data_IF_843058233844
#
_entry.id   IF_843058233844
#
_cell.length_a   1.000
_cell.length_b   1.000
_cell.length_c   1.000
_cell.angle_alpha   90.00
_cell.angle_beta   90.00
_cell.angle_gamma   90.00
#
_symmetry.space_group_name_H-M   'P 1'
#
loop_
_entity.id
_entity.type
_entity.pdbx_description
1 polymer ?
#
# COMPACT_ATOMS: atom_id res chain seq x y z
N UNK A 1 -19.03 -14.62 25.50
CA UNK A 1 -20.00 -14.98 23.79
C UNK A 1 -19.22 -16.14 23.24
N UNK A 2 -20.30 -16.73 22.54
CA UNK A 2 -19.74 -17.61 22.23
C UNK A 2 -18.58 -17.11 20.96
N UNK A 3 -17.86 -17.42 20.65
CA UNK A 3 -16.39 -17.76 19.48
C UNK A 3 -17.14 -17.95 18.02
N UNK A 4 -18.16 -18.69 18.08
CA UNK A 4 -18.80 -19.21 16.80
C UNK A 4 -20.24 -18.50 16.46
N UNK A 5 -20.39 -17.49 16.61
CA UNK A 5 -21.90 -16.19 16.34
C UNK A 5 -21.70 -16.49 14.50
N UNK A 6 -22.47 -17.10 14.02
CA UNK A 6 -22.74 -16.71 12.36
C UNK A 6 -23.58 -15.29 12.56
N UNK A 7 -21.81 -14.80 11.44
CA UNK A 7 -22.40 -12.68 11.02
C UNK A 7 -23.49 -13.24 9.67
N UNK A 8 -24.17 -12.66 10.10
CA UNK A 8 -25.28 -12.28 8.54
C UNK A 8 -24.69 -10.76 8.21
N UNK A 9 -24.51 -10.47 6.83
CA UNK A 9 -24.32 -8.78 6.12
C UNK A 9 -25.37 -8.97 5.48
N UNK A 10 -26.26 -7.88 5.90
CA UNK A 10 -27.21 -7.91 4.96
C UNK A 10 -27.39 -6.66 4.20
N UNK A 11 -27.60 -5.86 3.00
CA UNK A 11 -27.32 -4.99 2.27
C UNK A 11 -27.30 -4.62 1.13
N UNK A 12 -25.50 -4.07 0.79
CA UNK A 12 -25.52 -4.41 -0.66
C UNK A 12 -23.66 -4.56 -0.48
N UNK A 13 -23.54 -5.90 -1.13
CA UNK A 13 -22.27 -6.19 -0.94
C UNK A 13 -21.25 -5.92 -2.04
N UNK A 14 -20.40 -5.06 -2.25
CA UNK A 14 -19.58 -4.85 -3.14
C UNK A 14 -17.94 -5.73 -3.53
N UNK A 15 -18.83 -6.64 -4.22
CA UNK A 15 -17.69 -8.04 -4.73
C UNK A 15 -16.75 -7.62 -5.52
N UNK A 16 -16.79 -6.63 -6.78
CA UNK A 16 -16.01 -6.25 -7.77
C UNK A 16 -16.96 -5.16 -7.97
N UNK A 17 -16.29 -4.30 -8.93
CA UNK A 17 -17.06 -2.93 -9.84
C UNK A 17 -17.88 -3.33 -10.18
N UNK A 18 -18.65 -4.56 -10.48
CA UNK A 18 -20.38 -4.38 -11.25
C UNK A 18 -20.96 -5.83 -10.89
N UNK A 19 -20.16 -6.73 -9.50
CA UNK A 19 -20.64 -7.34 -8.91
C UNK A 19 -21.32 -7.10 -7.46
N UNK A 20 -22.37 -7.38 -7.04
CA UNK A 20 -22.79 -6.55 -5.99
C UNK A 20 -24.09 -8.05 -5.82
N UNK A 21 -24.04 -8.33 -4.27
CA UNK A 21 -24.75 -9.14 -3.67
C UNK A 21 -25.89 -8.40 -2.74
N UNK A 22 -26.96 -8.86 -2.58
CA UNK A 22 -28.01 -8.38 -1.67
C UNK A 22 -27.43 -8.54 0.34
N UNK A 23 -26.48 -10.24 0.35
CA UNK A 23 -26.17 -10.36 1.39
C UNK A 23 -24.76 -11.01 1.45
N UNK A 24 -24.33 -10.97 2.53
CA UNK A 24 -23.10 -12.35 2.73
C UNK A 24 -23.29 -13.07 3.86
N UNK A 25 -22.95 -14.60 4.53
CA UNK A 25 -22.70 -15.07 5.52
C UNK A 25 -21.25 -15.34 5.69
N UNK A 26 -21.54 -15.20 6.94
CA UNK A 26 -20.33 -15.51 7.60
C UNK A 26 -20.41 -16.89 8.54
N UNK A 27 -19.06 -17.95 8.17
CA UNK A 27 -19.39 -19.03 9.57
C UNK A 27 -18.13 -19.60 9.12
N UNK A 28 -17.87 -19.91 10.81
CA UNK A 28 -16.45 -19.98 11.10
C UNK A 28 -15.30 -19.71 10.58
N UNK A 29 -15.38 -17.94 10.65
CA UNK A 29 -14.76 -17.00 9.85
C UNK A 29 -14.71 -17.40 8.36
N UNK A 30 -15.42 -17.74 7.66
CA UNK A 30 -15.48 -17.98 6.52
C UNK A 30 -16.48 -17.04 5.77
N UNK A 31 -16.68 -16.57 4.28
CA UNK A 31 -17.67 -16.09 3.71
C UNK A 31 -18.85 -17.02 3.32
N UNK A 32 -19.77 -17.15 2.81
CA UNK A 32 -20.61 -17.90 2.30
C UNK A 32 -21.91 -17.06 1.99
N UNK A 33 -22.23 -17.45 0.58
CA UNK A 33 -23.35 -16.67 -0.10
C UNK A 33 -24.70 -17.25 -0.14
N UNK A 34 -24.39 -18.92 0.50
CA UNK A 34 -25.78 -19.89 0.83
C UNK A 34 -25.93 -19.32 2.17
N UNK A 35 -26.85 -19.17 2.62
CA UNK A 35 -28.04 -19.68 3.97
C UNK A 35 -27.49 -20.23 4.81
N UNK A 36 -26.64 -20.32 6.33
CA UNK A 36 -26.67 -21.28 6.94
C UNK A 36 -28.05 -22.19 7.01
N UNK A 37 -27.89 -23.58 7.15
CA UNK A 37 -29.17 -24.66 7.27
C UNK A 37 -28.63 -25.06 9.39
N UNK A 38 -29.90 -23.97 9.74
CA UNK A 38 -29.61 -25.68 11.40
C UNK A 38 -28.94 -24.53 11.94
N UNK A 39 -28.74 -23.19 11.89
CA UNK A 39 -28.28 -21.57 12.94
C UNK A 39 -29.33 -21.46 13.35
N UNK A 40 -29.91 -21.46 14.73
CA UNK A 40 -30.91 -20.74 15.56
C UNK A 40 -30.60 -19.07 15.10
N UNK A 41 -31.90 -18.50 15.39
CA UNK A 41 -31.90 -17.48 15.32
C UNK A 41 -30.88 -16.68 16.37
N UNK A 42 -30.73 -17.33 17.32
CA UNK A 42 -30.33 -15.92 18.48
C UNK A 42 -29.08 -16.49 18.62
N UNK A 43 -28.17 -17.05 17.56
CA UNK A 43 -27.06 -17.46 17.49
C UNK A 43 -25.92 -16.56 15.89
N UNK A 44 -27.05 -15.90 15.35
CA UNK A 44 -26.88 -15.06 14.06
C UNK A 44 -26.98 -13.26 14.60
N UNK A 45 -25.89 -12.83 14.06
CA UNK A 45 -25.51 -11.39 14.66
C UNK A 45 -25.78 -10.70 13.39
N UNK A 46 -26.81 -9.59 12.91
CA UNK A 46 -26.61 -9.40 11.85
C UNK A 46 -25.99 -7.66 11.75
N UNK A 47 -25.40 -7.22 10.31
CA UNK A 47 -24.46 -6.01 10.16
C UNK A 47 -25.72 -6.01 9.10
N UNK A 48 -25.68 -4.40 9.07
CA UNK A 48 -26.54 -4.18 7.56
C UNK A 48 -25.77 -2.78 7.21
N UNK A 49 -25.31 -2.81 5.71
CA UNK A 49 -24.98 -1.95 4.99
C UNK A 49 -24.31 -1.68 3.81
N UNK A 50 -23.09 -1.61 3.27
CA UNK A 50 -22.57 -1.21 1.96
C UNK A 50 -21.49 -2.02 2.49
N UNK A 51 -21.09 -3.24 2.43
CA UNK A 51 -19.87 -3.81 2.79
C UNK A 51 -18.93 -4.12 1.22
N UNK A 52 -17.45 -4.04 1.59
CA UNK A 52 -16.51 -4.10 0.80
C UNK A 52 -15.68 -5.31 1.53
N UNK A 53 -14.90 -5.95 0.31
CA UNK A 53 -13.75 -6.56 1.22
C UNK A 53 -12.93 -5.19 2.11
N UNK A 54 -12.06 -5.85 3.03
CA UNK A 54 -11.48 -5.19 3.91
C UNK A 54 -10.23 -4.00 2.85
N UNK A 55 -10.19 -3.13 3.46
CA UNK A 55 -9.09 -2.17 2.75
C UNK A 55 -7.80 -2.33 2.50
N UNK A 56 -6.90 -2.25 1.24
CA UNK A 56 -5.78 -2.82 0.99
C UNK A 56 -5.13 -0.98 1.15
N UNK A 57 -3.67 -0.89 2.41
CA UNK A 57 -2.99 0.01 1.95
C UNK A 57 -1.42 -0.79 1.63
N UNK A 58 -1.17 -0.23 0.22
CA UNK A 58 -0.40 -0.85 -0.46
C UNK A 58 1.26 -0.25 -0.35
N UNK A 59 1.09 0.61 0.79
CA UNK A 59 2.75 1.60 1.42
C UNK A 59 2.68 2.11 2.27
N UNK A 60 2.98 1.27 3.64
CA UNK A 60 2.90 1.79 4.69
C UNK A 60 3.97 1.04 5.27
N UNK A 61 4.47 1.83 6.50
CA UNK A 61 5.64 0.41 7.62
C UNK A 61 5.23 0.77 9.23
N UNK A 62 4.61 -0.58 8.98
CA UNK A 62 4.48 -1.06 10.11
C UNK A 62 5.42 -1.70 11.08
N UNK A 63 5.98 -0.93 12.47
CA UNK A 63 7.30 -0.94 12.88
C UNK A 63 8.18 -0.28 12.90
N UNK A 64 7.52 0.81 12.15
CA UNK A 64 8.89 2.06 11.85
C UNK A 64 7.66 3.31 12.36
N UNK A 65 9.09 4.62 13.13
CA UNK A 65 8.76 5.88 13.25
C UNK A 65 9.61 6.94 12.28
N UNK A 66 9.63 7.94 13.21
CA UNK A 66 11.08 9.06 12.34
C UNK A 66 12.18 8.98 12.67
N UNK A 67 12.44 7.87 13.92
CA UNK A 67 13.80 7.66 14.22
C UNK A 67 14.19 6.00 14.21
N UNK A 68 13.18 5.39 13.50
CA UNK A 68 13.60 3.94 13.05
C UNK A 68 12.72 2.95 13.82
N UNK A 69 13.30 1.85 13.71
CA UNK A 69 12.40 0.53 14.25
C UNK A 69 11.73 1.01 15.84
N UNK A 70 10.83 1.12 15.73
CA UNK A 70 9.76 0.94 16.80
C UNK A 70 9.50 -0.75 18.00
N UNK A 71 9.46 -0.88 19.19
CA UNK A 71 9.00 -1.82 19.65
C UNK A 71 7.48 -2.19 19.59
N UNK A 72 7.37 -3.46 19.99
CA UNK A 72 6.08 -4.60 19.38
C UNK A 72 4.94 -4.03 20.28
N UNK A 73 4.75 -3.22 20.92
CA UNK A 73 3.64 -2.78 21.56
C UNK A 73 3.04 -1.11 20.96
N UNK A 74 4.30 -0.30 20.24
CA UNK A 74 3.95 0.53 19.21
C UNK A 74 3.67 0.18 17.84
N UNK A 75 4.19 -0.76 17.40
CA UNK A 75 4.12 -1.69 15.95
C UNK A 75 2.19 -2.38 16.15
N UNK A 76 2.06 -2.66 17.43
CA UNK A 76 0.23 -3.07 17.34
C UNK A 76 -0.35 -1.96 17.33
N UNK A 77 0.13 -1.27 18.27
CA UNK A 77 -0.91 0.25 18.21
C UNK A 77 -1.17 0.61 16.48
N UNK A 78 -0.10 0.92 16.10
CA UNK A 78 0.06 1.20 14.75
C UNK A 78 -0.86 0.24 13.61
N UNK A 79 -0.71 -1.39 14.05
CA UNK A 79 -1.70 -2.01 13.26
C UNK A 79 -2.88 -1.93 13.40
N UNK A 80 -3.43 -2.15 14.83
CA UNK A 80 -4.83 -1.36 15.48
C UNK A 80 -5.26 0.02 14.76
N UNK A 81 -4.68 0.56 14.59
CA UNK A 81 -4.99 2.37 14.03
C UNK A 81 -5.69 1.96 12.43
N UNK A 82 -4.49 1.47 11.59
CA UNK A 82 -4.84 0.63 10.34
C UNK A 82 -5.99 0.05 10.47
N UNK A 83 -6.26 -1.07 11.48
CA UNK A 83 -7.48 -1.81 11.42
C UNK A 83 -8.63 -1.09 11.32
N UNK A 84 -8.58 -0.09 12.41
CA UNK A 84 -10.13 0.47 13.02
C UNK A 84 -10.36 1.44 11.96
N UNK A 85 -9.25 2.20 10.81
CA UNK A 85 -10.27 2.43 9.69
C UNK A 85 -10.09 1.62 8.21
N UNK A 86 -9.94 0.21 8.62
CA UNK A 86 -10.63 -0.43 7.60
C UNK A 86 -9.94 -0.77 6.89
N UNK A 87 -8.31 -0.97 6.84
CA UNK A 87 -7.28 -1.37 6.37
C UNK A 87 -6.62 -3.35 7.07
N UNK A 88 -7.48 -3.78 6.54
CA UNK A 88 -7.21 -5.75 6.84
C UNK A 88 -5.84 -5.88 5.97
N UNK A 89 -5.43 -5.92 5.27
CA UNK A 89 -4.38 -5.95 4.37
C UNK A 89 -3.48 -5.16 4.25
N UNK A 90 -2.10 -4.97 4.25
CA UNK A 90 -1.00 -4.12 4.13
C UNK A 90 -0.07 -4.48 3.60
N UNK A 91 0.59 -4.17 2.94
CA UNK A 91 1.84 -4.54 2.47
C UNK A 91 2.96 -2.95 2.74
N UNK A 92 3.39 -3.94 3.64
CA UNK A 92 4.69 -3.13 4.42
C UNK A 92 5.55 -3.06 3.15
N UNK A 93 6.10 -1.72 2.48
CA UNK A 93 7.01 -1.14 1.70
C UNK A 93 8.14 -1.07 2.25
N UNK A 94 8.70 -1.74 3.40
CA UNK A 94 10.19 -1.90 3.89
C UNK A 94 10.11 -1.11 4.83
N UNK A 95 10.72 -2.12 6.20
CA UNK A 95 10.79 -1.89 7.52
C UNK A 95 12.20 -2.38 7.88
N UNK A 96 12.61 -1.74 8.90
CA UNK A 96 13.87 -2.37 9.78
C UNK A 96 13.44 -2.87 10.93
N UNK A 97 11.98 -3.24 11.63
CA UNK A 97 11.29 -3.99 12.67
C UNK A 97 11.52 -5.38 11.59
N UNK A 98 11.08 -6.58 12.73
CA UNK A 98 10.28 -7.83 12.31
C UNK A 98 8.99 -7.62 12.82
N UNK A 99 7.69 -7.81 12.09
CA UNK A 99 6.52 -7.35 12.12
C UNK A 99 5.64 -8.89 12.10
N UNK A 100 6.18 -10.02 11.65
CA UNK A 100 5.75 -11.59 11.29
C UNK A 100 4.79 -11.63 12.55
N UNK A 101 5.29 -11.19 13.56
CA UNK A 101 4.17 -11.65 15.42
C UNK A 101 2.68 -11.05 14.68
N UNK A 102 2.69 -10.66 13.86
CA UNK A 102 1.27 -9.31 13.71
C UNK A 102 0.47 -10.62 13.00
N UNK A 103 0.85 -11.35 12.69
CA UNK A 103 0.21 -12.41 11.31
C UNK A 103 -0.15 -13.42 12.14
N UNK A 104 0.40 -13.45 13.54
CA UNK A 104 -0.19 -14.83 14.03
C UNK A 104 -1.45 -14.70 14.91
N UNK A 105 -1.60 -12.99 14.87
CA UNK A 105 -3.13 -12.48 15.52
C UNK A 105 -3.98 -12.43 14.54
N UNK A 106 -5.08 -12.74 15.33
CA UNK A 106 -6.25 -13.30 14.62
C UNK A 106 -7.19 -11.99 14.61
N UNK A 107 -6.69 -10.79 15.76
CA UNK A 107 -7.46 -9.39 15.75
C UNK A 107 -6.60 -8.30 14.69
N UNK A 108 -5.55 -8.68 14.24
CA UNK A 108 -4.48 -7.62 13.76
C UNK A 108 -4.29 -8.13 12.27
N UNK A 109 -4.63 -6.72 11.22
CA UNK A 109 -4.37 -6.78 9.61
C UNK A 109 -3.45 -7.84 9.35
N UNK A 110 -3.15 -8.17 8.17
CA UNK A 110 -2.37 -9.21 7.87
C UNK A 110 -1.52 -8.15 6.75
N UNK A 111 -0.23 -8.64 7.29
CA UNK A 111 1.15 -7.82 6.63
C UNK A 111 1.59 -8.84 5.24
N UNK A 112 1.78 -8.21 4.40
CA UNK A 112 2.67 -8.49 3.70
C UNK A 112 4.27 -7.53 3.44
N UNK A 113 5.40 -8.29 3.68
CA UNK A 113 6.39 -7.57 3.94
C UNK A 113 7.31 -7.25 2.57
N UNK A 114 7.62 -5.74 2.24
CA UNK A 114 8.89 -5.93 1.27
C UNK A 114 10.26 -6.49 2.05
N UNK A 115 10.51 -6.74 2.97
CA UNK A 115 11.58 -6.79 3.63
C UNK A 115 11.97 -5.77 4.37
N UNK A 116 13.96 -4.86 4.51
CA UNK A 116 13.97 -3.68 5.06
C UNK A 116 14.66 -3.01 3.83
N UNK A 117 14.34 -2.21 3.90
CA UNK A 117 14.77 -0.82 2.32
C UNK A 117 16.36 -1.33 2.37
N UNK A 118 16.64 -1.40 1.06
CA UNK A 118 18.10 -1.28 0.23
C UNK A 118 18.62 0.26 0.26
N UNK A 119 19.05 0.87 0.79
CA UNK A 119 19.30 2.20 0.00
C UNK A 119 20.96 2.49 0.24
N UNK A 120 21.41 3.09 -0.97
CA UNK A 120 22.87 3.60 -0.96
C UNK A 120 23.38 4.70 0.17
N UNK A 121 24.41 4.29 0.41
CA UNK A 121 25.17 5.03 1.98
C UNK A 121 24.77 6.10 2.00
N UNK A 122 24.29 6.80 3.17
CA UNK A 122 24.10 8.13 3.05
C UNK A 122 23.33 8.54 1.96
N UNK A 123 22.32 8.46 1.41
CA UNK A 123 21.01 8.47 0.98
C UNK A 123 19.69 7.53 0.76
N UNK A 124 19.56 7.88 1.90
CA UNK A 124 18.06 7.50 2.96
C UNK A 124 18.06 8.10 4.24
N UNK A 125 16.58 7.65 4.83
CA UNK A 125 16.53 8.57 6.09
C UNK A 125 17.59 7.69 7.42
N UNK A 126 17.74 7.96 8.12
CA UNK A 126 18.49 7.43 8.95
C UNK A 126 18.21 6.07 9.82
N UNK A 127 18.62 4.87 10.24
CA UNK A 127 18.28 3.99 10.69
C UNK A 127 17.33 2.99 9.64
N UNK A 128 16.40 3.64 8.77
CA UNK A 128 15.73 2.67 7.95
C UNK A 128 16.67 1.53 7.11
N UNK A 129 17.23 1.77 6.22
CA UNK A 129 18.08 0.93 5.57
C UNK A 129 18.99 0.18 5.46
N UNK A 130 19.28 -1.18 5.44
CA UNK A 130 20.57 -1.21 4.83
C UNK A 130 21.31 -0.39 3.94
N UNK A 131 22.30 0.56 4.64
CA UNK A 131 22.88 1.18 3.84
C UNK A 131 24.36 0.55 3.68
N UNK A 132 24.24 0.52 1.88
CA UNK A 132 25.11 -0.15 1.24
C UNK A 132 25.50 0.81 -0.16
N UNK A 133 26.91 -0.18 -1.04
CA UNK A 133 27.47 0.53 -2.18
C UNK A 133 26.68 -0.72 -3.61
N UNK A 134 26.61 -0.11 -4.44
CA UNK A 134 26.34 -1.01 -5.73
C UNK A 134 26.86 -2.37 -5.63
N UNK A 135 28.17 -2.68 -5.03
CA UNK A 135 28.85 -3.95 -5.07
C UNK A 135 28.07 -4.98 -4.51
N UNK A 136 27.36 -4.50 -3.59
CA UNK A 136 26.73 -5.34 -2.20
C UNK A 136 25.37 -5.22 -3.12
N UNK A 137 24.56 -5.25 -3.71
CA UNK A 137 23.17 -4.60 -4.03
C UNK A 137 22.61 -5.95 -4.22
N UNK A 138 23.54 -6.77 -5.45
CA UNK A 138 22.53 -8.29 -5.79
C UNK A 138 22.40 -9.45 -3.91
N UNK A 139 23.21 -9.59 -3.47
CA UNK A 139 23.50 -9.97 -1.89
C UNK A 139 22.52 -9.50 -1.29
N UNK A 140 22.25 -8.15 -0.98
CA UNK A 140 20.75 -8.00 -0.07
C UNK A 140 19.78 -8.33 -0.60
N UNK A 141 19.68 -7.42 -2.15
CA UNK A 141 18.51 -7.73 -2.34
C UNK A 141 18.16 -9.46 -2.41
N UNK A 142 18.85 -10.48 -2.63
CA UNK A 142 18.57 -11.63 -2.40
C UNK A 142 18.18 -12.10 -0.50
N UNK A 143 19.33 -11.78 0.08
CA UNK A 143 18.79 -11.76 1.63
C UNK A 143 17.08 -11.31 1.98
N UNK A 144 17.10 -10.16 1.39
CA UNK A 144 15.66 -9.42 1.68
C UNK A 144 14.67 -10.08 0.23
N UNK A 145 14.54 -10.83 -0.73
CA UNK A 145 13.67 -11.47 -0.81
C UNK A 145 13.70 -13.23 -0.65
N UNK A 146 14.30 -13.65 0.28
CA UNK A 146 13.96 -14.71 1.11
C UNK A 146 13.35 -14.29 2.51
N UNK A 147 13.99 -13.19 3.14
CA UNK A 147 12.84 -12.33 4.29
C UNK A 147 11.71 -11.97 3.57
N UNK A 148 11.55 -11.30 2.85
CA UNK A 148 10.04 -10.49 2.65
C UNK A 148 8.71 -11.64 2.43
N UNK A 149 7.56 -11.35 2.35
CA UNK A 149 6.30 -12.26 1.69
C UNK A 149 6.14 -11.89 0.22
N UNK A 150 7.57 -11.93 -0.59
CA UNK A 150 7.60 -12.17 -2.00
C UNK A 150 7.79 -10.58 -2.78
N UNK A 151 7.98 -9.66 -1.63
CA UNK A 151 8.19 -8.58 -2.28
C UNK A 151 9.63 -7.84 -1.68
N UNK A 152 10.88 -7.16 -2.50
CA UNK A 152 11.60 -6.85 -1.65
C UNK A 152 12.01 -5.10 -2.15
N UNK A 153 11.84 -4.20 -1.23
CA UNK A 153 12.10 -2.54 -0.90
C UNK A 153 13.27 -2.28 -1.62
N UNK A 154 13.79 -1.21 -2.98
CA UNK A 154 14.85 -0.62 -2.88
C UNK A 154 14.71 1.07 -2.62
N UNK A 155 15.28 2.01 -2.36
CA UNK A 155 15.11 2.94 -2.90
C UNK A 155 16.08 4.07 -3.50
N UNK A 156 15.32 3.93 -4.86
CA UNK A 156 15.78 4.36 -6.26
C UNK A 156 15.98 5.51 -6.16
N UNK A 157 15.92 6.57 -5.59
CA UNK A 157 16.53 7.71 -5.76
C UNK A 157 16.30 8.54 -4.50
N UNK A 158 17.21 9.76 -4.16
CA UNK A 158 17.07 10.64 -3.15
C UNK A 158 17.49 11.48 -3.59
N UNK A 159 17.54 12.56 -2.73
CA UNK A 159 19.15 13.42 -2.68
C UNK A 159 20.22 13.24 -2.76
N UNK A 160 20.66 13.97 -3.69
CA UNK A 160 22.34 13.75 -3.59
C UNK A 160 22.92 14.98 -2.82
N UNK A 161 23.62 15.13 -1.78
CA UNK A 161 24.50 16.28 -1.18
C UNK A 161 25.02 16.99 -2.28
N UNK A 162 25.70 16.84 -3.53
CA UNK A 162 27.10 16.69 -4.10
C UNK A 162 26.12 17.90 -5.03
N UNK A 163 25.00 16.76 -5.67
CA UNK A 163 24.28 17.46 -6.87
C UNK A 163 23.66 18.73 -6.34
N UNK A 164 23.22 18.74 -4.90
CA UNK A 164 22.29 19.06 -4.65
C UNK A 164 20.41 19.44 -4.98
N UNK A 165 20.50 18.02 -5.60
CA UNK A 165 19.05 17.93 -5.48
C UNK A 165 19.24 16.16 -5.67
N UNK A 166 17.51 15.96 -6.21
CA UNK A 166 17.26 14.29 -6.51
C UNK A 166 17.93 13.84 -7.54
N UNK A 167 19.03 12.51 -7.40
CA UNK A 167 19.08 11.90 -8.49
C UNK A 167 19.47 10.41 -7.95
N UNK A 168 19.47 9.17 -9.26
CA UNK A 168 19.31 7.88 -9.18
C UNK A 168 20.33 7.50 -7.81
N UNK A 169 19.86 6.80 -7.29
CA UNK A 169 20.61 5.87 -6.34
C UNK A 169 21.65 4.92 -6.65
N UNK A 170 21.13 4.10 -7.60
CA UNK A 170 21.59 3.09 -8.58
C UNK A 170 22.16 3.14 -9.66
N UNK A 171 23.50 2.58 -10.30
CA UNK A 171 23.73 2.46 -11.37
C UNK A 171 23.13 1.23 -12.23
N UNK A 172 22.45 1.50 -13.21
CA UNK A 172 21.79 0.47 -14.11
C UNK A 172 21.75 -0.83 -13.95
N UNK A 173 22.97 -1.31 -14.28
CA UNK A 173 23.90 -2.11 -14.16
C UNK A 173 23.70 -2.98 -12.59
N UNK A 174 23.79 -1.99 -11.94
CA UNK A 174 23.09 -2.83 -10.52
C UNK A 174 21.77 -2.98 -10.13
N UNK A 175 21.14 -2.34 -10.97
CA UNK A 175 19.67 -2.59 -10.63
C UNK A 175 18.93 -3.64 -11.51
N UNK A 176 19.36 -3.83 -12.74
CA UNK A 176 19.19 -4.56 -13.54
C UNK A 176 19.85 -6.17 -13.07
N UNK A 177 20.74 -6.61 -12.63
CA UNK A 177 21.45 -8.06 -11.56
C UNK A 177 20.78 -7.89 -10.42
N UNK A 178 20.08 -7.12 -10.05
CA UNK A 178 19.17 -7.18 -8.11
C UNK A 178 17.88 -7.39 -8.70
N UNK A 179 17.19 -6.93 -9.88
CA UNK A 179 15.89 -6.94 -10.08
C UNK A 179 15.72 -8.74 -10.40
N UNK A 180 16.71 -8.94 -11.94
CA UNK A 180 16.90 -10.20 -12.25
C UNK A 180 17.24 -11.10 -11.07
N UNK A 181 17.62 -11.35 -9.98
CA UNK A 181 18.23 -12.30 -8.74
C UNK A 181 16.77 -12.14 -8.15
N UNK A 182 15.90 -10.92 -7.29
CA UNK A 182 14.95 -11.09 -6.97
C UNK A 182 13.99 -11.87 -7.01
N UNK A 183 13.68 -11.62 -8.56
CA UNK A 183 12.66 -12.39 -9.45
C UNK A 183 13.16 -13.96 -9.34
N UNK A 184 14.43 -14.26 -9.84
CA UNK A 184 14.69 -15.51 -9.95
C UNK A 184 14.96 -16.26 -8.03
N UNK A 185 14.37 -15.93 -7.64
CA UNK A 185 14.47 -16.27 -6.05
C UNK A 185 12.51 -15.76 -5.66
N UNK A 186 11.83 -15.80 -6.63
CA UNK A 186 10.37 -15.32 -6.14
C UNK A 186 9.72 -14.19 -5.97
N UNK A 187 10.68 -13.12 -5.42
CA UNK A 187 10.24 -11.77 -5.15
C UNK A 187 10.33 -10.84 -6.30
N UNK A 188 8.59 -10.17 -5.96
CA UNK A 188 8.62 -8.47 -6.53
C UNK A 188 9.65 -7.89 -6.36
N UNK A 189 9.80 -6.61 -6.87
CA UNK A 189 10.99 -5.44 -6.71
C UNK A 189 9.70 -4.26 -6.56
N UNK A 190 9.86 -3.35 -5.65
CA UNK A 190 9.21 -2.00 -5.16
C UNK A 190 10.48 -1.24 -5.12
N UNK A 191 10.13 -0.18 -5.55
CA UNK A 191 11.31 1.18 -5.72
C UNK A 191 10.94 2.95 -5.14
N UNK A 192 10.92 3.26 -3.78
CA UNK A 192 11.14 4.65 -3.32
C UNK A 192 11.44 5.26 -4.69
N UNK A 193 10.89 6.28 -6.10
CA UNK A 193 11.34 7.39 -6.65
C UNK A 193 10.67 8.35 -6.42
N UNK A 194 11.26 9.56 -6.32
CA UNK A 194 10.59 10.96 -6.41
C UNK A 194 11.69 11.40 -8.03
N UNK A 195 12.87 11.37 -8.52
CA UNK A 195 13.18 11.81 -9.68
C UNK A 195 12.43 11.11 -10.66
N UNK A 196 12.71 11.73 -11.87
CA UNK A 196 12.47 12.08 -13.35
C UNK A 196 13.06 10.89 -13.96
N UNK A 197 14.70 10.93 -13.58
CA UNK A 197 15.86 9.85 -14.00
C UNK A 197 16.32 8.74 -13.61
N UNK A 198 15.35 8.69 -12.32
CA UNK A 198 15.45 7.02 -11.69
C UNK A 198 14.46 5.61 -12.35
N UNK A 199 13.39 6.51 -13.07
CA UNK A 199 12.68 5.61 -13.46
C UNK A 199 12.94 4.97 -14.76
N UNK A 200 13.28 5.38 -15.91
CA UNK A 200 13.24 4.62 -16.89
C UNK A 200 14.49 3.12 -16.74
N UNK A 201 15.34 3.33 -16.05
CA UNK A 201 16.15 2.66 -15.58
C UNK A 201 15.61 1.27 -14.85
N UNK A 202 15.09 1.81 -13.67
CA UNK A 202 14.20 0.96 -12.99
C UNK A 202 13.36 -0.18 -14.14
N UNK A 203 12.65 0.68 -14.96
CA UNK A 203 11.71 0.12 -15.60
C UNK A 203 11.79 -0.67 -16.90
N UNK A 204 13.09 -0.76 -17.21
CA UNK A 204 13.87 -0.99 -18.32
C UNK A 204 14.48 -2.48 -17.48
N UNK A 205 14.77 -2.38 -16.08
CA UNK A 205 15.66 -3.61 -15.54
C UNK A 205 14.11 -4.32 -15.30
N UNK A 206 12.82 -4.28 -15.11
CA UNK A 206 11.97 -5.12 -14.82
C UNK A 206 11.40 -4.79 -13.29
N UNK A 207 11.18 -3.50 -12.78
CA UNK A 207 10.64 -3.27 -12.06
C UNK A 207 9.08 -3.61 -11.82
N UNK A 208 8.69 -4.36 -10.85
CA UNK A 208 7.25 -4.66 -11.09
C UNK A 208 6.26 -3.56 -10.22
N UNK A 209 6.66 -2.88 -9.50
CA UNK A 209 6.59 -1.54 -9.01
C UNK A 209 7.01 -0.17 -8.77
N UNK A 210 6.68 0.37 -8.92
CA UNK A 210 7.36 2.34 -8.28
C UNK A 210 6.30 2.76 -7.40
N UNK A 211 6.87 3.61 -6.25
CA UNK A 211 6.03 4.06 -5.26
C UNK A 211 6.62 6.26 -5.40
N UNK A 212 5.50 6.14 -4.98
CA UNK A 212 5.16 8.37 -5.53
C UNK A 212 5.10 8.28 -6.62
N UNK A 213 6.20 7.68 -7.58
CA UNK A 213 6.10 8.35 -9.20
C UNK A 213 5.99 9.69 -9.21
N UNK A 214 6.70 10.56 -8.68
CA UNK A 214 6.18 11.75 -9.00
C UNK A 214 6.79 12.28 -10.15
N UNK A 215 8.09 11.48 -10.85
CA UNK A 215 8.98 12.13 -11.29
C UNK A 215 8.23 11.26 -12.84
N UNK A 216 7.37 10.71 -13.11
CA UNK A 216 6.59 10.32 -13.58
C UNK A 216 6.26 11.54 -15.07
N UNK A 217 6.53 11.05 -16.43
CA UNK A 217 6.52 12.18 -17.56
C UNK A 217 5.75 11.34 -18.23
N UNK A 218 5.37 12.63 -19.78
CA UNK A 218 4.99 12.37 -20.97
C UNK A 218 5.82 11.22 -21.70
N UNK A 219 7.22 11.11 -21.63
CA UNK A 219 8.01 10.19 -21.94
C UNK A 219 8.23 8.83 -21.45
N UNK A 220 7.95 8.61 -20.21
CA UNK A 220 8.41 7.73 -19.45
C UNK A 220 6.97 6.72 -18.96
N UNK A 221 5.29 7.44 -18.73
CA UNK A 221 4.25 6.92 -18.67
C UNK A 221 4.33 5.89 -19.94
N UNK A 222 4.34 5.69 -21.06
CA UNK A 222 4.28 5.03 -21.94
C UNK A 222 4.69 3.40 -22.26
N UNK A 223 5.87 3.74 -21.37
CA UNK A 223 6.98 2.45 -20.83
C UNK A 223 6.23 1.94 -19.42
N UNK A 224 5.81 2.94 -18.74
CA UNK A 224 5.21 2.09 -17.49
C UNK A 224 3.94 1.52 -17.94
N UNK A 225 3.31 1.47 -18.67
CA UNK A 225 1.92 1.10 -19.02
C UNK A 225 2.02 -0.01 -20.05
N UNK A 226 3.18 -0.01 -21.07
CA UNK A 226 3.80 -0.99 -21.88
C UNK A 226 4.49 -2.44 -21.43
N UNK A 227 4.85 -1.57 -19.90
CA UNK A 227 5.68 -3.03 -19.34
C UNK A 227 4.81 -3.48 -18.30
N UNK A 228 3.64 -2.79 -17.80
CA UNK A 228 2.85 -3.12 -17.32
C UNK A 228 3.12 -3.32 -15.54
N UNK A 229 4.22 -2.34 -15.48
CA UNK A 229 4.63 -1.59 -14.10
C UNK A 229 3.42 -0.61 -13.16
N UNK A 230 3.36 -1.16 -11.82
CA UNK A 230 2.13 -0.90 -11.13
C UNK A 230 3.16 0.33 -10.53
N UNK A 231 2.31 1.80 -10.31
CA UNK A 231 2.30 2.74 -8.89
C UNK A 231 1.31 2.77 -8.18
N UNK A 232 2.19 2.87 -6.97
CA UNK A 232 1.57 4.08 -5.89
C UNK A 232 1.84 4.95 -5.38
N UNK A 233 0.88 5.77 -5.82
CA UNK A 233 1.35 7.20 -5.57
C UNK A 233 1.60 8.06 -4.29
N UNK A 234 0.87 7.50 -2.91
CA UNK A 234 1.04 7.95 -1.80
C UNK A 234 0.80 9.37 -1.78
N UNK A 235 -0.41 10.05 -2.41
CA UNK A 235 -0.56 11.66 -2.80
C UNK A 235 -0.63 12.17 -0.86
N UNK A 236 -1.15 11.69 -0.05
CA UNK A 236 -1.26 11.80 1.24
C UNK A 236 0.19 12.05 1.78
N UNK A 237 1.26 11.53 1.35
CA UNK A 237 2.41 11.38 1.85
C UNK A 237 3.10 13.17 0.86
N UNK A 238 2.51 13.12 -0.20
CA UNK A 238 3.40 13.96 -1.41
C UNK A 238 2.42 14.85 -1.04
N UNK A 239 2.00 15.12 -0.02
CA UNK A 239 1.16 16.52 0.26
C UNK A 239 1.80 17.44 1.30
N UNK A 240 2.78 16.62 1.77
CA UNK A 240 4.04 16.89 3.03
C UNK A 240 5.02 17.32 2.02
N UNK A 241 5.37 17.58 1.00
CA UNK A 241 6.39 18.14 0.03
C UNK A 241 6.27 19.68 0.32
N UNK A 242 5.37 20.67 0.17
CA UNK A 242 5.96 22.26 0.65
C UNK A 242 6.48 22.28 1.93
N UNK A 243 5.99 21.19 3.23
CA UNK A 243 7.32 21.48 4.55
C UNK A 243 8.40 21.05 4.45
N UNK A 244 8.77 19.95 3.10
CA UNK A 244 10.08 19.14 3.14
C UNK A 244 10.54 20.50 2.56
N UNK A 245 10.00 21.04 1.72
CA UNK A 245 10.87 21.90 0.47
C UNK A 245 11.52 23.36 1.11
N UNK A 246 10.73 23.38 2.22
CA UNK A 246 10.67 24.89 3.34
C UNK A 246 11.93 24.50 3.83
N UNK A 247 11.86 23.10 4.87
CA UNK A 247 12.61 22.86 5.46
C UNK A 247 14.36 22.84 5.05
N UNK A 248 14.50 22.45 3.93
CA UNK A 248 15.65 22.24 2.68
C UNK A 248 16.08 23.51 1.87
N UNK A 249 14.82 24.70 2.04
CA UNK A 249 15.42 25.75 1.03
C UNK A 249 16.43 26.52 1.68
N UNK A 250 17.16 26.61 2.72
CA UNK A 250 18.39 27.22 3.01
C UNK A 250 19.63 26.34 2.49
N UNK A 251 19.21 25.43 2.41
CA UNK A 251 20.76 24.74 1.83
C UNK A 251 20.48 23.77 0.80
N UNK A 252 20.11 23.25 0.27
CA UNK A 252 19.65 22.76 -0.82
C UNK A 252 17.95 23.58 -1.78
N UNK A 253 18.47 24.86 -2.16
CA UNK A 253 17.16 25.32 -2.70
C UNK A 253 16.97 24.82 -4.13
N UNK A 254 17.80 24.08 -4.67
CA UNK A 254 17.34 23.38 -6.40
C UNK A 254 16.73 22.39 -5.89
N UNK A 255 17.00 21.58 -4.65
CA UNK A 255 16.20 20.44 -4.37
C UNK A 255 14.50 20.80 -3.80
N UNK A 256 14.56 21.94 -2.97
CA UNK A 256 12.99 22.13 -2.51
C UNK A 256 12.35 22.66 -3.82
N UNK A 257 12.77 23.65 -4.58
CA UNK A 257 11.94 24.03 -6.14
C UNK A 257 11.76 22.55 -6.69
N UNK A 258 12.73 21.53 -7.12
CA UNK A 258 12.15 20.25 -7.22
C UNK A 258 11.04 19.90 -6.90
N UNK A 259 11.14 19.73 -5.41
CA UNK A 259 9.88 19.21 -4.69
C UNK A 259 8.76 19.81 -5.07
N UNK A 260 8.98 20.91 -5.08
CA UNK A 260 7.53 22.28 -5.17
C UNK A 260 7.10 21.70 -6.65
N UNK A 261 7.90 21.54 -7.66
CA UNK A 261 7.17 21.61 -8.82
C UNK A 261 6.60 20.08 -9.33
N UNK A 262 7.81 18.88 -8.48
CA UNK A 262 6.71 17.77 -8.45
C UNK A 262 5.46 17.82 -7.76
N UNK A 263 5.35 18.61 -6.33
CA UNK A 263 3.94 18.90 -5.84
C UNK A 263 2.86 19.39 -6.46
N UNK A 264 3.34 20.04 -7.32
CA UNK A 264 2.35 20.92 -7.98
C UNK A 264 1.75 20.16 -9.45
N UNK A 265 2.70 19.20 -9.70
CA UNK A 265 2.12 18.34 -11.12
C UNK A 265 1.33 17.14 -10.49
N UNK A 266 1.22 16.41 -9.30
CA UNK A 266 0.87 15.37 -8.56
C UNK A 266 0.10 14.54 -8.85
N UNK A 267 -1.68 15.54 -9.07
CA UNK A 267 -2.78 15.18 -9.68
C UNK A 267 -2.61 14.85 -11.41
N UNK A 268 -1.81 15.92 -11.91
CA UNK A 268 -1.96 15.22 -13.42
C UNK A 268 -0.86 14.86 -13.52
N UNK A 269 -0.17 14.47 -12.92
CA UNK A 269 0.76 12.79 -13.21
C UNK A 269 0.40 11.60 -12.44
N UNK A 270 -0.67 11.36 -11.82
CA UNK A 270 -1.52 10.05 -11.38
C UNK A 270 -2.43 10.23 -12.28
N UNK A 271 -3.44 11.09 -12.46
CA UNK A 271 -4.30 11.37 -14.23
C UNK A 271 -3.52 10.39 -15.23
N UNK A 272 -2.97 10.93 -15.87
CA UNK A 272 -1.66 10.34 -16.74
C UNK A 272 -1.39 9.30 -16.79
N UNK A 273 -1.17 8.75 -15.50
CA UNK A 273 -0.86 7.54 -15.51
C UNK A 273 -1.94 6.66 -15.68
N UNK A 274 -2.59 6.54 -15.06
CA UNK A 274 -4.15 5.99 -15.12
C UNK A 274 -4.34 6.25 -16.88
N UNK A 275 -4.69 7.47 -16.99
CA UNK A 275 -5.31 7.29 -18.57
C UNK A 275 -4.68 6.47 -19.53
N UNK A 276 -3.02 6.25 -19.50
CA UNK A 276 -2.46 5.72 -19.88
C UNK A 276 -2.60 3.94 -20.17
N UNK A 277 -3.40 3.57 -18.68
CA UNK A 277 -3.35 2.27 -18.73
C UNK A 277 -2.66 2.03 -17.87
N UNK A 278 -1.78 2.04 -16.60
CA UNK A 278 -0.74 1.84 -15.37
C UNK A 278 -1.50 1.48 -14.76
N UNK A 279 -1.61 0.07 -13.98
CA UNK A 279 -1.57 0.22 -12.66
C UNK A 279 -1.56 0.63 -11.62
N UNK A 280 -2.69 1.34 -10.88
CA UNK A 280 -2.57 2.04 -10.04
C UNK A 280 -3.16 1.45 -8.91
N UNK A 281 -2.64 1.43 -7.36
CA UNK A 281 -3.15 1.40 -6.31
C UNK A 281 -2.92 2.05 -5.24
N UNK A 282 -3.75 2.13 -4.37
CA UNK A 282 -3.77 3.01 -3.27
C UNK A 282 -2.81 2.74 -1.89
N UNK A 283 -1.95 3.42 -1.37
CA UNK A 283 -0.97 3.46 -0.42
C UNK A 283 -0.74 4.79 0.13
N UNK A 284 -0.18 4.83 1.36
CA UNK A 284 0.03 6.40 2.01
C UNK A 284 1.06 6.37 2.73
N UNK A 285 2.22 5.80 2.76
CA UNK A 285 3.65 6.08 3.03
C UNK A 285 3.32 6.28 4.64
N UNK A 286 2.35 5.45 5.33
CA UNK A 286 2.13 5.93 6.62
C UNK A 286 3.23 4.70 7.59
N UNK A 287 3.95 5.54 8.88
CA UNK A 287 4.69 5.19 9.32
C UNK A 287 6.05 6.20 9.13
N UNK A 288 6.99 6.26 9.61
CA UNK A 288 8.12 7.50 9.96
C UNK A 288 7.72 8.54 10.52
N UNK A 289 7.49 9.73 9.18
CA UNK A 289 6.83 10.81 9.95
C UNK A 289 5.33 10.57 9.94
N UNK A 290 4.75 10.32 8.98
CA UNK A 290 3.22 10.20 8.71
C UNK A 290 2.27 9.33 9.52
N UNK A 291 1.55 10.07 10.61
CA UNK A 291 0.74 8.84 11.34
C UNK A 291 -0.07 7.23 10.33
N UNK A 292 -0.61 6.63 11.15
CA UNK A 292 -1.44 5.56 10.24
C UNK A 292 -2.74 5.82 10.49
N UNK A 293 -3.33 4.96 10.09
CA UNK A 293 -4.56 4.99 9.65
C UNK A 293 -5.28 5.92 8.23
N UNK A 294 -4.36 6.23 7.27
CA UNK A 294 -4.68 7.36 6.15
C UNK A 294 -5.53 6.70 5.25
N UNK A 295 -5.32 5.50 4.75
CA UNK A 295 -6.28 4.60 3.30
C UNK A 295 -6.89 5.58 2.93
N UNK A 296 -8.11 5.91 3.70
CA UNK A 296 -9.31 6.84 3.38
C UNK A 296 -9.21 7.81 2.50
N UNK A 297 -8.25 8.55 3.18
CA UNK A 297 -7.99 9.68 2.88
C UNK A 297 -7.05 9.50 1.38
N UNK A 298 -6.08 8.68 0.85
CA UNK A 298 -5.54 8.56 -0.03
C UNK A 298 -6.06 8.07 -1.02
N UNK A 299 -7.53 7.49 -0.90
CA UNK A 299 -8.58 6.95 -2.03
C UNK A 299 -9.57 8.15 -2.42
N UNK A 300 -9.72 9.03 -1.26
CA UNK A 300 -9.78 10.46 -1.24
C UNK A 300 -9.22 11.20 -2.63
N UNK A 301 -7.67 11.16 -2.21
CA UNK A 301 -6.80 12.30 -3.16
C UNK A 301 -6.42 11.21 -4.46
N UNK A 302 -7.15 9.65 -4.83
CA UNK A 302 -6.75 9.14 -5.94
C UNK A 302 -8.24 9.67 -6.99
N UNK A 303 -9.32 10.08 -6.30
CA UNK A 303 -10.15 10.65 -6.60
C UNK A 303 -9.98 12.08 -7.04
N UNK A 304 -9.79 13.27 -6.45
CA UNK A 304 -8.94 14.11 -6.66
C UNK A 304 -8.10 14.28 -7.74
N UNK A 305 -7.19 13.39 -7.76
CA UNK A 305 -6.27 13.07 -8.95
C UNK A 305 -7.39 12.90 -10.26
N UNK A 306 -8.84 12.65 -10.22
CA UNK A 306 -9.35 12.74 -11.52
C UNK A 306 -9.29 11.06 -11.79
N UNK A 307 -9.23 10.23 -10.77
CA UNK A 307 -9.58 8.65 -11.12
C UNK A 307 -11.21 8.08 -10.52
N UNK A 308 -11.97 7.58 -11.21
CA UNK A 308 -13.58 7.48 -11.13
C UNK A 308 -13.54 6.72 -9.53
N UNK A 309 -14.57 6.88 -8.81
CA UNK A 309 -14.42 6.75 -7.55
C UNK A 309 -14.47 4.52 -7.32
N UNK A 310 -15.29 4.11 -8.78
CA UNK A 310 -15.28 2.98 -8.31
C UNK A 310 -13.67 1.87 -8.63
N UNK A 311 -12.71 2.50 -9.46
CA UNK A 311 -11.60 2.30 -9.57
C UNK A 311 -10.80 3.05 -8.17
N UNK A 312 -10.79 3.68 -7.83
CA UNK A 312 -10.21 4.00 -6.59
C UNK A 312 -10.50 3.19 -5.29
N UNK A 313 -11.87 2.73 -5.47
CA UNK A 313 -11.96 1.54 -4.69
C UNK A 313 -11.99 0.21 -5.22
N UNK A 314 -10.81 0.09 -5.98
CA UNK A 314 -10.86 -1.00 -6.63
C UNK A 314 -9.42 -1.06 -6.43
N UNK A 315 -8.27 0.13 -6.08
CA UNK A 315 -7.06 0.19 -5.84
C UNK A 315 -6.54 0.13 -4.26
N UNK A 316 -7.26 0.06 -3.24
CA UNK A 316 -7.84 -0.56 -2.02
C UNK A 316 -8.47 -1.78 -1.42
N UNK A 317 -9.66 -2.17 -2.40
CA UNK A 317 -10.49 -3.62 -2.24
C UNK A 317 -10.01 -4.98 -3.56
N UNK A 318 -11.09 -5.18 -3.91
CA UNK A 318 -10.91 -6.12 -4.73
C UNK A 318 -9.40 -6.12 -5.58
N UNK A 319 -9.07 -5.46 -6.56
CA UNK A 319 -7.91 -4.90 -7.41
C UNK A 319 -6.86 -4.74 -6.89
N UNK A 320 -6.80 -4.44 -5.57
CA UNK A 320 -5.63 -4.12 -5.13
C UNK A 320 -5.11 -5.81 -4.26
N UNK A 321 -6.14 -6.43 -3.55
CA UNK A 321 -6.24 -7.66 -3.24
C UNK A 321 -5.54 -8.87 -3.94
N UNK A 322 -6.58 -8.84 -5.02
CA UNK A 322 -5.64 -9.77 -6.46
C UNK A 322 -4.49 -9.50 -7.25
N UNK A 323 -3.94 -8.13 -6.80
CA UNK A 323 -2.60 -7.84 -7.30
C UNK A 323 -1.54 -8.46 -6.62
N UNK A 324 -1.85 -8.79 -5.16
CA UNK A 324 -1.37 -9.02 -3.84
C UNK A 324 -1.26 -10.21 -3.72
N UNK A 325 -2.07 -11.09 -4.49
CA UNK A 325 -2.35 -12.61 -4.75
C UNK A 325 -3.23 -12.93 -3.14
N UNK A 326 -4.29 -11.84 -3.03
CA UNK A 326 -5.09 -12.48 -1.62
C UNK A 326 -6.26 -12.23 -2.19
N UNK A 327 -7.48 -12.95 -1.74
CA UNK A 327 -8.91 -13.12 -2.06
C UNK A 327 -9.17 -11.72 -1.75
N UNK A 328 -10.31 -11.51 -2.57
CA UNK A 328 -11.79 -11.04 -1.90
C UNK A 328 -12.82 -11.12 -0.68
N UNK A 329 -13.90 -10.74 -1.07
CA UNK A 329 -14.91 -11.64 -0.41
C UNK A 329 -15.40 -12.70 -2.07
N UNK A 330 -15.01 -14.05 -1.35
CA UNK A 330 -15.32 -14.94 -2.61
C UNK A 330 -15.54 -16.18 -1.63
N UNK A 331 -16.61 -17.28 -2.11
CA UNK A 331 -16.89 -18.34 -1.38
C UNK A 331 -15.49 -19.23 -0.95
N UNK A 332 -15.76 -19.46 0.44
CA UNK A 332 -14.63 -20.08 1.72
C UNK A 332 -13.39 -19.13 1.71
N UNK A 333 -13.60 -17.78 1.49
CA UNK A 333 -12.72 -17.18 1.53
C UNK A 333 -12.06 -16.68 3.26
N UNK A 334 -11.54 -15.56 3.96
CA UNK A 334 -11.19 -15.36 4.98
C UNK A 334 -12.09 -14.50 4.92
N UNK A 335 -13.14 -14.07 5.84
CA UNK A 335 -14.54 -12.89 6.01
C UNK A 335 -13.16 -11.67 6.87
N UNK A 336 -12.74 -10.74 5.82
CA UNK A 336 -11.98 -10.20 5.41
C UNK A 336 -13.08 -8.71 4.70
N UNK A 337 -13.91 -7.66 5.73
CA UNK A 337 -14.78 -6.80 5.45
C UNK A 337 -15.08 -5.59 6.23
N UNK A 338 -15.09 -5.02 5.25
CA UNK A 338 -15.98 -3.38 6.01
C UNK A 338 -16.86 -3.17 5.92
N UNK A 339 -18.04 -2.21 6.63
CA UNK A 339 -19.28 -1.79 6.18
C UNK A 339 -19.43 -0.66 6.84
N UNK A 340 -19.96 0.12 5.67
CA UNK A 340 -20.45 1.65 5.72
C UNK A 340 -21.50 1.63 5.68
N UNK A 341 -21.98 3.06 6.06
CA UNK A 341 -23.60 3.62 6.37
C UNK A 341 -24.39 4.04 4.98
N UNK A 342 -23.32 4.07 3.73
CA UNK A 342 -23.51 5.02 2.45
C UNK A 342 -22.85 4.21 1.46
N UNK A 343 -22.99 4.32 -0.14
CA UNK A 343 -22.50 3.73 -1.01
C UNK A 343 -21.04 4.25 -1.56
N UNK A 344 -20.08 3.66 -1.26
CA UNK A 344 -18.64 4.45 -1.27
C UNK A 344 -18.75 4.71 -2.69
N UNK A 345 -19.11 4.35 -4.20
CA UNK A 345 -19.20 4.84 -4.91
C UNK A 345 -20.00 5.97 -4.86
N UNK A 346 -20.63 6.64 -4.63
CA UNK A 346 -21.25 7.65 -4.82
C UNK A 346 -20.55 8.77 -3.67
N UNK A 347 -19.90 8.01 -2.78
CA UNK A 347 -18.50 9.77 -2.04
C UNK A 347 -17.62 8.47 -1.41
N UNK A 348 -16.46 8.47 -2.00
CA UNK A 348 -15.65 7.38 -1.16
C UNK A 348 -14.88 8.00 0.31
N UNK A 349 -15.64 9.34 0.35
CA UNK A 349 -15.20 10.11 1.79
C UNK A 349 -15.60 8.56 3.05
N UNK A 350 -16.87 8.07 2.94
CA UNK A 350 -17.44 7.14 3.53
C UNK A 350 -16.57 6.52 4.12
N UNK A 351 -15.44 6.33 3.51
CA UNK A 351 -14.03 5.36 3.98
C UNK A 351 -13.38 5.35 5.28
N UNK A 352 -13.53 6.76 5.53
CA UNK A 352 -13.18 7.53 6.84
C UNK A 352 -13.67 6.68 7.95
N UNK A 353 -14.74 6.36 8.32
CA UNK A 353 -15.71 5.92 8.89
C UNK A 353 -16.49 4.48 9.25
N UNK A 354 -15.82 3.42 9.06
CA UNK A 354 -16.54 2.38 8.82
C UNK A 354 -17.35 2.23 10.19
N UNK A 355 -18.92 1.83 9.21
CA UNK A 355 -19.73 1.14 10.82
C UNK A 355 -19.51 0.16 11.25
N UNK A 356 -18.75 -0.99 10.96
CA UNK A 356 -18.39 -2.11 11.61
C UNK A 356 -16.81 -2.92 10.49
N UNK A 357 -16.38 -3.27 11.62
CA UNK A 357 -15.02 -4.15 11.22
C UNK A 357 -15.02 -5.14 11.29
N UNK A 358 -14.77 -6.42 10.13
CA UNK A 358 -14.87 -7.81 10.88
C UNK A 358 -13.96 -8.62 9.64
N UNK A 359 -12.72 -8.90 10.75
CA UNK A 359 -11.35 -9.69 10.42
C UNK A 359 -11.14 -10.94 11.16
N UNK A 360 -11.03 -11.95 10.18
CA UNK A 360 -11.41 -13.27 10.10
C UNK A 360 -12.48 -14.09 10.47
N UNK A 361 -13.48 -13.12 10.26
CA UNK A 361 -15.22 -13.58 10.45
C UNK A 361 -15.75 -12.80 11.92
N UNK A 362 -14.80 -11.81 12.76
CA UNK A 362 -15.00 -11.74 13.65
C UNK A 362 -15.04 -10.07 13.72
N UNK A 363 -16.35 -9.49 14.22
CA UNK A 363 -16.36 -8.30 14.66
C UNK A 363 -15.42 -7.90 15.86
N UNK A 364 -14.49 -6.53 15.28
CA UNK A 364 -13.31 -6.39 15.88
C UNK A 364 -13.75 -4.54 16.03
N UNK A 365 -13.09 -4.24 17.20
CA UNK A 365 -13.43 -2.61 17.19
C UNK A 365 -14.38 -2.41 18.29
#
# INVERSE_FOLDING_TARGET
MSDHAVLHVKGRVLVGPDDVRDELWVVGGRVTYDRPVGTAAGDIRTVQGWALPGLVDAHCHVGLDGHGPVDAATAEKQALTDREIGALLIRDAGSPSDTRWIDDREDLPKIIRAGRHIARTRRYIRNYAHEIEPEGLVAYVAQEARRGDGWVKLVGDWIDRDAGDLTACWPRGAVEAAIAEAHRLGARVTAHCFAEDSLRDLVEAGIDCVEHATGLTEETIPLFAERGVAIVPTLVNIATFPDLAAGGEAKFPRWSDHMRRLYDRRYDTVRAAYDAGVPVYAGTDAGGSLAHGLVAAEVAELTLAGIPAVDALSATTWGAREWLGRPGLVEGAPADLVVYEADPRADVRVLAAPRRVVLNGRVVG
#
